data_IF_350281611391
#
_entry.id   IF_350281611391
#
_cell.length_a   1.000
_cell.length_b   1.000
_cell.length_c   1.000
_cell.angle_alpha   90.00
_cell.angle_beta   90.00
_cell.angle_gamma   90.00
#
_symmetry.space_group_name_H-M   'P 1'
#
loop_
_entity.id
_entity.type
_entity.pdbx_description
1 polymer ?
#
# COMPACT_ATOMS: atom_id res chain seq x y z
N UNK A 1 -15.66 -28.03 -27.20
CA UNK A 1 -15.08 -26.79 -26.66
C UNK A 1 -15.59 -26.50 -25.95
N UNK A 2 -14.83 -26.16 -24.81
CA UNK A 2 -15.37 -25.75 -23.05
C UNK A 2 -14.82 -24.40 -23.21
N UNK A 3 -15.61 -23.22 -23.41
CA UNK A 3 -15.55 -21.96 -23.26
C UNK A 3 -15.48 -21.37 -21.45
N UNK A 4 -13.82 -21.26 -21.12
CA UNK A 4 -14.16 -20.76 -19.61
C UNK A 4 -14.13 -19.59 -19.43
N UNK A 5 -15.03 -19.11 -19.16
CA UNK A 5 -15.47 -17.83 -18.73
C UNK A 5 -14.60 -17.26 -17.89
N UNK A 6 -13.86 -16.17 -18.24
CA UNK A 6 -12.60 -15.59 -17.49
C UNK A 6 -13.35 -14.80 -16.79
N UNK A 7 -14.22 -15.09 -15.12
CA UNK A 7 -14.82 -13.73 -14.82
C UNK A 7 -13.73 -12.58 -13.94
N UNK A 8 -13.80 -11.88 -14.34
CA UNK A 8 -12.93 -10.14 -14.93
C UNK A 8 -13.33 -9.91 -13.17
N UNK A 9 -12.92 -10.46 -12.28
CA UNK A 9 -12.84 -9.61 -11.08
C UNK A 9 -12.19 -8.23 -11.10
N UNK A 10 -12.96 -7.46 -10.36
CA UNK A 10 -13.16 -5.59 -10.54
C UNK A 10 -12.22 -5.70 -9.40
N UNK A 11 -11.08 -5.13 -9.46
CA UNK A 11 -10.09 -4.57 -8.53
C UNK A 11 -10.80 -3.71 -8.16
N UNK A 12 -11.11 -2.78 -6.56
CA UNK A 12 -11.13 -1.70 -6.20
C UNK A 12 -10.01 -0.80 -6.25
N UNK A 13 -10.33 0.19 -7.02
CA UNK A 13 -9.74 1.53 -7.59
C UNK A 13 -8.58 1.93 -6.00
N UNK A 14 -9.62 2.09 -4.87
CA UNK A 14 -8.41 1.91 -3.65
C UNK A 14 -7.17 1.41 -3.86
N UNK A 15 -7.48 -0.12 -4.34
CA UNK A 15 -6.06 -0.69 -3.94
C UNK A 15 -4.97 -0.78 -4.96
N UNK A 16 -5.17 -0.05 -6.55
CA UNK A 16 -4.06 0.65 -7.35
C UNK A 16 -3.61 1.67 -6.92
N UNK A 17 -3.67 2.57 -5.73
CA UNK A 17 -3.42 3.46 -5.53
C UNK A 17 -1.87 3.36 -5.05
N UNK A 18 -0.76 3.77 -5.38
CA UNK A 18 0.46 3.62 -4.63
C UNK A 18 0.81 4.39 -3.31
N UNK A 19 1.50 3.14 -2.36
CA UNK A 19 1.63 4.14 -1.09
C UNK A 19 2.50 5.01 -1.67
N UNK A 20 1.83 6.42 -0.47
CA UNK A 20 3.00 7.20 -0.37
C UNK A 20 4.35 7.11 -0.29
N UNK A 21 5.61 7.75 -0.53
CA UNK A 21 6.50 7.62 -0.61
C UNK A 21 7.13 9.23 -0.23
N UNK A 22 7.52 9.93 0.84
CA UNK A 22 8.12 11.40 0.87
C UNK A 22 9.44 11.36 0.84
N UNK A 23 9.98 12.65 -0.32
CA UNK A 23 11.39 12.43 -0.85
C UNK A 23 12.30 13.21 0.71
N UNK A 24 13.60 12.22 1.14
CA UNK A 24 13.81 13.43 2.19
C UNK A 24 14.55 14.42 1.57
N UNK A 25 14.35 15.48 2.21
CA UNK A 25 15.06 16.84 1.69
C UNK A 25 15.93 17.45 2.61
N UNK A 26 16.33 16.78 4.20
CA UNK A 26 16.63 17.18 5.65
C UNK A 26 18.14 17.46 5.67
N UNK A 27 18.59 18.28 6.25
CA UNK A 27 20.23 18.54 6.12
C UNK A 27 20.53 18.40 7.65
N UNK A 28 19.84 18.35 8.63
CA UNK A 28 20.11 18.28 10.27
C UNK A 28 19.91 16.78 10.32
N UNK A 29 20.52 16.09 11.76
CA UNK A 29 20.14 15.02 12.41
C UNK A 29 18.51 15.10 13.20
N UNK A 30 18.14 16.78 12.97
CA UNK A 30 16.69 16.70 13.49
C UNK A 30 15.64 16.31 12.61
N UNK A 31 16.04 16.83 10.96
CA UNK A 31 15.04 16.93 10.16
C UNK A 31 15.04 14.98 9.39
N UNK A 32 16.16 14.49 9.96
CA UNK A 32 16.22 12.84 9.61
C UNK A 32 14.57 12.20 10.95
N UNK A 33 15.27 13.05 12.37
CA UNK A 33 14.31 12.13 13.25
C UNK A 33 12.88 12.67 12.81
N UNK A 34 12.60 13.81 12.33
CA UNK A 34 10.97 14.08 11.66
C UNK A 34 10.65 12.97 10.52
N UNK A 35 11.57 13.16 9.49
CA UNK A 35 11.13 12.03 8.69
C UNK A 35 11.30 10.69 8.99
N UNK A 36 11.58 10.33 9.49
CA UNK A 36 11.73 9.10 10.30
C UNK A 36 9.98 8.83 10.60
N UNK A 37 9.54 10.10 11.65
CA UNK A 37 8.36 10.00 12.01
C UNK A 37 7.16 9.67 10.18
N UNK A 38 7.37 10.86 9.53
CA UNK A 38 7.12 10.68 8.17
C UNK A 38 6.76 9.09 7.86
N UNK A 39 7.82 8.38 7.74
CA UNK A 39 8.38 7.23 6.93
C UNK A 39 7.60 6.44 7.66
N UNK A 40 7.46 6.30 8.87
CA UNK A 40 6.65 5.41 10.05
C UNK A 40 5.46 5.73 9.78
N UNK A 41 4.80 6.99 9.70
CA UNK A 41 3.17 6.87 9.70
C UNK A 41 2.83 6.73 7.49
N UNK A 42 3.72 6.66 6.65
CA UNK A 42 3.31 6.39 5.35
C UNK A 42 3.47 4.72 5.62
N UNK A 43 4.61 4.31 6.47
CA UNK A 43 4.60 2.83 6.27
C UNK A 43 3.08 2.42 6.83
N UNK A 44 2.57 2.48 7.93
CA UNK A 44 1.45 2.30 8.56
C UNK A 44 0.23 2.59 8.23
N UNK A 45 -0.02 3.46 6.84
CA UNK A 45 -1.05 3.64 5.78
C UNK A 45 -1.22 2.08 4.82
N UNK A 46 0.17 2.45 4.62
CA UNK A 46 0.56 1.34 3.26
C UNK A 46 0.23 -0.21 4.10
N UNK A 47 0.93 -0.38 5.40
CA UNK A 47 0.51 -2.08 5.61
C UNK A 47 -0.78 -1.98 5.46
N UNK A 48 -1.68 -1.23 6.25
CA UNK A 48 -3.33 -1.56 6.61
C UNK A 48 -3.50 -1.94 4.95
N UNK A 49 -3.54 -0.94 3.92
CA UNK A 49 -3.56 -1.12 2.21
C UNK A 49 -3.20 -2.62 1.96
N UNK A 50 -2.50 -2.77 1.90
CA UNK A 50 -1.38 -4.28 1.63
C UNK A 50 -2.85 -5.18 2.34
N UNK A 51 -2.89 -5.41 4.20
CA UNK A 51 -3.99 -6.01 4.54
C UNK A 51 -5.19 -6.12 3.87
N UNK A 52 -5.81 -5.26 3.73
CA UNK A 52 -7.35 -4.97 2.88
C UNK A 52 -7.17 -5.83 1.40
N UNK A 53 -5.86 -5.91 0.92
CA UNK A 53 -5.84 -6.24 -0.54
C UNK A 53 -5.47 -7.76 -0.17
N UNK A 54 -5.36 -8.53 0.54
CA UNK A 54 -4.83 -9.82 0.90
C UNK A 54 -6.26 -10.56 1.50
N UNK A 55 -6.96 -9.43 2.27
CA UNK A 55 -8.52 -10.12 2.84
C UNK A 55 -9.62 -9.57 1.59
N UNK A 56 -9.12 -8.69 0.22
CA UNK A 56 -9.74 -9.35 -0.33
C UNK A 56 -9.29 -10.30 -1.88
N UNK A 57 -8.14 -10.99 -1.97
CA UNK A 57 -7.88 -11.97 -2.82
C UNK A 57 -8.00 -13.10 -1.58
N UNK A 58 -9.08 -13.04 -0.73
CA UNK A 58 -9.19 -14.29 0.16
C UNK A 58 -7.93 -15.54 0.49
N UNK A 59 -6.98 -14.21 1.32
CA UNK A 59 -5.36 -15.03 1.65
C UNK A 59 -5.81 -14.10 2.98
N UNK A 60 -6.95 -14.81 3.62
CA UNK A 60 -6.10 -14.90 4.92
C UNK A 60 -5.52 -16.27 5.54
N UNK A 61 -4.71 -15.54 6.76
CA UNK A 61 -4.28 -16.28 7.40
C UNK A 61 -5.14 -17.60 8.03
#
# INVERSE_FOLDING_TARGET
SVVTKVEKVRVPIAYLVECKQTVFNGKTYGDVIRFLITVIEERDICAKQINLIKEWQGESE
#
